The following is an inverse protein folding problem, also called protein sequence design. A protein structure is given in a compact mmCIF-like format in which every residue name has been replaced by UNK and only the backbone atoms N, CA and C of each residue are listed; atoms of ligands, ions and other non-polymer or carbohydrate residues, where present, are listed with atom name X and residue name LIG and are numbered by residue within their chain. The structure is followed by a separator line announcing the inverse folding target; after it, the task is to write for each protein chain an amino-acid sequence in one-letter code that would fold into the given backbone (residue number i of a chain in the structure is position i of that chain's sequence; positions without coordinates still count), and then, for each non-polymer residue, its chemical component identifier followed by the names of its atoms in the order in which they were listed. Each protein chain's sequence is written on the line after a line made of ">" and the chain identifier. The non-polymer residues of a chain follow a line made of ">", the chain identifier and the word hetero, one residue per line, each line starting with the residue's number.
data_IF_251449770580
#
_entry.id   IF_251449770580
#
_cell.length_a   1.000
_cell.length_b   1.000
_cell.length_c   1.000
_cell.angle_alpha   90.00
_cell.angle_beta   90.00
_cell.angle_gamma   90.00
#
_symmetry.space_group_name_H-M   'P 1'
#
loop_
_entity.id
_entity.type
_entity.pdbx_description
1 polymer ?
#
# COMPACT_ATOMS: atom_id res chain seq x y z
N UNK A 1 -65.48 31.99 8.57
CA UNK A 1 -64.98 30.64 9.08
C UNK A 1 -64.25 29.92 7.84
N UNK A 2 -62.75 29.42 8.34
CA UNK A 2 -61.91 28.43 8.14
C UNK A 2 -61.74 28.08 6.65
N UNK A 3 -60.36 27.82 6.00
CA UNK A 3 -59.09 27.86 6.40
C UNK A 3 -58.22 28.37 5.35
N UNK A 4 -57.03 28.91 5.45
CA UNK A 4 -55.95 29.02 4.18
C UNK A 4 -55.08 27.39 4.05
N UNK A 5 -54.96 27.02 3.06
CA UNK A 5 -54.05 25.80 2.81
C UNK A 5 -52.60 26.42 2.18
N UNK A 6 -51.97 26.80 2.65
CA UNK A 6 -50.28 26.78 2.41
C UNK A 6 -50.02 25.34 2.30
N UNK A 7 -49.80 24.87 1.39
CA UNK A 7 -48.46 23.74 1.17
C UNK A 7 -47.33 24.05 0.57
N UNK A 8 -46.27 24.06 1.36
CA UNK A 8 -44.89 24.54 1.32
C UNK A 8 -44.31 23.91 0.43
N UNK A 9 -43.71 24.04 -0.41
CA UNK A 9 -42.85 23.43 -1.79
C UNK A 9 -41.79 23.38 -0.86
N UNK A 10 -41.61 21.83 -0.69
CA UNK A 10 -39.83 21.96 0.44
C UNK A 10 -39.00 21.51 -0.93
N UNK A 11 -38.51 22.62 -1.68
CA UNK A 11 -37.21 22.40 -2.57
C UNK A 11 -35.66 21.60 -1.87
N UNK A 12 -36.42 20.35 -1.77
CA UNK A 12 -35.28 19.64 -0.97
C UNK A 12 -34.05 19.67 -1.92
N UNK A 13 -32.74 20.37 -1.76
CA UNK A 13 -31.07 20.01 -2.45
C UNK A 13 -30.53 19.52 -1.60
N UNK A 14 -29.99 18.25 -1.82
CA UNK A 14 -29.46 17.28 -1.20
C UNK A 14 -28.03 17.63 -1.91
N UNK A 15 -27.44 18.28 -0.94
CA UNK A 15 -25.76 18.65 -1.04
C UNK A 15 -25.62 17.43 -0.70
N UNK A 16 -24.96 16.43 -1.99
CA UNK A 16 -24.22 15.61 -1.85
C UNK A 16 -22.47 16.39 -1.18
N UNK A 17 -22.15 16.35 -0.06
CA UNK A 17 -20.61 16.76 0.13
C UNK A 17 -20.06 15.40 -0.12
N UNK A 18 -19.30 15.18 -0.99
CA UNK A 18 -18.50 14.27 -1.75
C UNK A 18 -17.31 14.98 -0.73
N UNK A 19 -17.12 13.72 -0.06
CA UNK A 19 -15.75 13.86 1.16
C UNK A 19 -14.80 13.30 0.16
N UNK A 20 -14.09 13.97 -0.60
CA UNK A 20 -12.66 13.65 -0.50
C UNK A 20 -11.70 13.31 0.36
N UNK A 21 -11.50 12.18 0.72
CA UNK A 21 -10.57 11.71 1.25
C UNK A 21 -8.92 12.11 1.52
N UNK A 22 -8.45 12.86 1.87
CA UNK A 22 -6.85 13.27 1.16
C UNK A 22 -6.12 11.68 1.03
N UNK A 23 -5.20 11.39 0.49
CA UNK A 23 -4.43 10.15 0.71
C UNK A 23 -3.84 10.08 1.95
N UNK A 24 -3.46 9.51 2.65
CA UNK A 24 -2.79 9.41 3.76
C UNK A 24 -1.39 9.62 4.08
N UNK A 25 -0.75 10.72 4.57
CA UNK A 25 0.27 11.06 5.19
C UNK A 25 1.26 9.66 5.40
N UNK A 26 2.35 9.63 5.15
CA UNK A 26 2.99 8.88 5.23
C UNK A 26 4.71 8.72 5.67
N UNK A 27 4.62 8.02 6.56
CA UNK A 27 5.95 8.30 7.96
C UNK A 27 7.19 6.98 7.92
N UNK A 28 7.93 7.19 7.70
CA UNK A 28 9.19 5.90 8.22
C UNK A 28 8.49 5.46 10.06
N UNK A 29 8.69 4.39 9.86
CA UNK A 29 8.42 3.60 10.81
C UNK A 29 6.72 3.35 11.61
N UNK A 30 5.92 4.11 10.42
CA UNK A 30 4.61 3.88 10.48
C UNK A 30 3.82 1.93 10.50
N UNK A 31 3.32 1.56 10.65
CA UNK A 31 2.60 0.19 10.93
C UNK A 31 1.45 0.46 10.04
N UNK A 32 1.13 0.26 9.35
CA UNK A 32 -0.53 -0.33 8.55
C UNK A 32 -1.18 -1.55 8.46
N UNK A 33 -2.24 -1.43 8.44
CA UNK A 33 -3.24 -2.55 8.27
C UNK A 33 -3.85 -2.34 6.77
N UNK A 34 -3.79 -3.16 5.69
CA UNK A 34 -4.46 -3.10 4.38
C UNK A 34 -5.58 -3.88 3.89
N UNK A 35 -5.73 -3.46 2.45
CA UNK A 35 -6.46 -5.01 2.03
C UNK A 35 -5.59 -5.80 1.02
N UNK A 36 -5.68 -6.98 2.41
CA UNK A 36 -4.92 -8.24 2.17
C UNK A 36 -5.66 -9.15 1.13
N UNK A 37 -5.08 -10.18 1.47
CA UNK A 37 -5.08 -11.75 0.85
C UNK A 37 -6.41 -12.20 1.87
N UNK A 38 -7.65 -12.78 0.94
CA UNK A 38 -8.55 -13.58 2.10
C UNK A 38 -7.06 -14.94 3.09
N UNK A 39 -7.51 -14.81 4.33
CA UNK A 39 -6.77 -15.72 5.70
C UNK A 39 -5.63 -14.68 6.16
N UNK A 40 -5.12 -13.28 5.66
CA UNK A 40 -4.52 -12.53 5.85
C UNK A 40 -4.24 -11.50 6.84
N UNK A 41 -5.67 -10.78 7.18
CA UNK A 41 -6.42 -10.09 7.74
C UNK A 41 -5.55 -9.23 9.02
N UNK A 42 -4.59 -10.25 9.32
CA UNK A 42 -4.10 -9.93 10.38
C UNK A 42 -2.03 -9.05 10.07
N UNK A 43 -2.49 -9.57 8.96
CA UNK A 43 -1.03 -9.44 8.52
C UNK A 43 -1.07 -7.75 8.19
N UNK A 44 0.03 -7.25 8.05
CA UNK A 44 0.35 -5.57 8.57
C UNK A 44 1.82 -5.15 7.61
N UNK A 45 1.69 -3.90 7.20
CA UNK A 45 3.05 -3.32 6.56
C UNK A 45 3.31 -2.15 7.43
N UNK A 46 5.19 -2.07 7.33
CA UNK A 46 5.74 -1.28 7.84
C UNK A 46 6.48 -0.15 7.20
N UNK A 47 6.15 1.11 7.42
CA UNK A 47 7.33 1.74 6.26
C UNK A 47 8.52 1.75 6.59
N UNK A 48 9.42 1.09 5.97
CA UNK A 48 10.80 1.28 6.14
C UNK A 48 11.67 2.60 5.76
N UNK A 49 11.05 3.10 5.10
CA UNK A 49 12.14 4.26 4.20
C UNK A 49 11.04 4.57 3.14
N UNK A 50 10.87 6.15 3.24
CA UNK A 50 10.86 7.53 2.01
C UNK A 50 11.59 8.08 1.45
N UNK A 51 11.79 8.17 -0.05
CA UNK A 51 12.79 8.77 -1.22
C UNK A 51 12.22 9.24 -2.07
N UNK A 52 12.48 10.67 -2.71
CA UNK A 52 12.24 10.84 -3.95
C UNK A 52 13.18 10.71 -4.93
N UNK A 53 12.28 10.64 -6.34
CA UNK A 53 13.29 10.32 -7.15
C UNK A 53 12.49 11.22 -8.70
N UNK A 54 12.96 11.54 -9.38
CA UNK A 54 12.91 12.93 -10.61
C UNK A 54 12.21 12.14 -11.50
N UNK A 55 12.22 10.82 -11.98
CA UNK A 55 11.47 10.00 -12.59
C UNK A 55 10.35 9.13 -12.15
N UNK A 56 10.31 8.66 -10.53
CA UNK A 56 9.63 8.06 -10.21
C UNK A 56 8.88 8.55 -8.85
N UNK A 57 8.88 10.11 -8.96
CA UNK A 57 8.32 10.90 -7.99
C UNK A 57 8.61 9.74 -6.29
N UNK A 58 7.63 9.62 -5.58
CA UNK A 58 7.91 9.25 -4.21
C UNK A 58 7.87 7.66 -3.94
N UNK A 59 9.03 7.14 -3.77
CA UNK A 59 9.05 5.66 -3.37
C UNK A 59 9.02 5.59 -2.00
N UNK A 60 8.01 4.52 -1.61
CA UNK A 60 8.18 4.36 -0.07
C UNK A 60 8.54 2.22 0.10
N UNK A 61 9.53 2.50 0.62
CA UNK A 61 9.93 0.86 0.82
C UNK A 61 9.55 0.48 2.15
N UNK A 62 8.30 -0.59 2.16
CA UNK A 62 7.96 -1.03 2.88
C UNK A 62 8.47 -2.66 3.68
N UNK A 63 8.00 -3.44 4.67
CA UNK A 63 7.93 -4.94 4.95
C UNK A 63 6.37 -5.27 5.04
N UNK A 64 6.45 -6.41 5.13
CA UNK A 64 5.14 -7.01 5.09
C UNK A 64 5.45 -7.92 6.02
N UNK A 65 4.47 -7.98 7.33
CA UNK A 65 3.84 -8.86 7.84
C UNK A 65 3.26 -10.14 8.37
N UNK A 66 2.78 -11.41 8.41
CA UNK A 66 1.51 -11.85 8.78
C UNK A 66 0.94 -12.91 7.30
N UNK A 67 1.61 -12.48 6.85
CA UNK A 67 1.57 -13.25 5.16
C UNK A 67 1.53 -15.00 5.19
N UNK A 68 0.89 -15.34 4.44
CA UNK A 68 1.25 -16.91 4.13
C UNK A 68 1.67 -17.08 2.72
N UNK A 69 3.18 -17.47 2.17
CA UNK A 69 3.79 -17.55 0.82
C UNK A 69 4.53 -18.57 1.09
N UNK A 70 4.53 -19.61 -0.38
CA UNK A 70 5.17 -20.75 -0.34
C UNK A 70 6.11 -20.68 -1.31
N UNK A 71 7.26 -20.75 -0.89
CA UNK A 71 8.84 -20.44 -1.90
C UNK A 71 8.33 -21.50 -2.66
N UNK A 72 8.46 -21.12 -4.59
CA UNK A 72 8.53 -21.79 -5.13
C UNK A 72 9.68 -23.04 -5.57
N UNK A 73 10.74 -22.52 -4.87
CA UNK A 73 11.98 -23.15 -5.13
C UNK A 73 12.20 -23.72 -4.50
N UNK A 74 12.16 -24.06 -3.21
CA UNK A 74 12.68 -24.71 -1.60
C UNK A 74 11.63 -25.17 -1.19
N UNK A 75 9.69 -24.62 -1.38
CA UNK A 75 9.14 -25.31 -0.98
C UNK A 75 8.87 -25.14 0.50
N UNK A 76 9.23 -24.07 0.97
CA UNK A 76 8.89 -23.71 2.62
C UNK A 76 8.23 -22.63 2.30
N UNK A 77 7.75 -22.29 3.65
CA UNK A 77 6.28 -21.45 3.70
C UNK A 77 7.37 -20.29 4.32
N UNK A 78 7.16 -19.53 4.22
CA UNK A 78 7.34 -17.71 4.56
C UNK A 78 6.10 -16.94 5.07
N UNK A 79 6.44 -15.88 6.36
CA UNK A 79 5.62 -15.10 6.78
C UNK A 79 5.61 -14.10 6.45
N UNK A 80 6.96 -13.46 5.97
CA UNK A 80 7.30 -12.19 5.56
C UNK A 80 7.85 -11.83 4.41
N UNK A 81 7.54 -10.56 3.76
CA UNK A 81 8.68 -9.70 2.89
C UNK A 81 9.73 -8.51 3.31
N UNK A 82 10.50 -8.97 3.42
CA UNK A 82 11.63 -8.09 4.36
C UNK A 82 11.80 -6.32 3.29
N UNK A 83 11.70 -6.07 2.66
CA UNK A 83 11.41 -4.82 1.16
C UNK A 83 10.62 -5.21 0.22
N UNK A 84 9.74 -4.39 0.16
CA UNK A 84 9.83 -4.23 -1.35
C UNK A 84 9.06 -2.39 -1.41
N UNK A 85 9.61 -2.38 -2.68
CA UNK A 85 9.44 -0.52 -3.10
C UNK A 85 8.73 0.08 -3.52
N UNK A 86 7.67 0.79 -3.20
CA UNK A 86 6.41 1.33 -3.75
C UNK A 86 6.61 2.69 -4.37
N UNK A 87 5.68 2.88 -5.63
CA UNK A 87 5.08 4.51 -5.47
C UNK A 87 4.09 4.71 -4.36
N UNK A 88 4.58 6.17 -3.70
CA UNK A 88 3.78 6.78 -2.76
C UNK A 88 1.73 6.38 -2.88
N UNK A 89 1.53 6.48 -3.82
CA UNK A 89 -0.01 6.44 -4.68
C UNK A 89 -0.47 5.11 -4.46
N UNK A 90 0.55 4.25 -5.10
CA UNK A 90 -0.02 2.64 -4.86
C UNK A 90 -0.25 1.95 -3.77
N UNK A 91 0.59 2.46 -2.45
CA UNK A 91 1.19 2.03 -1.74
C UNK A 91 -0.43 2.67 -0.74
N UNK A 92 -1.10 3.81 -1.06
CA UNK A 92 -1.90 4.24 -0.42
C UNK A 92 -3.20 4.25 -0.41
N UNK A 93 -3.37 3.24 -1.72
CA UNK A 93 -4.49 2.51 -2.64
C UNK A 93 -4.77 0.97 -1.85
N UNK A 94 -3.58 0.95 -1.09
CA UNK A 94 -3.94 -0.26 -0.18
C UNK A 94 -3.90 -0.29 1.22
N UNK A 95 -3.56 1.10 1.73
CA UNK A 95 -3.97 0.81 3.24
C UNK A 95 -5.04 1.53 3.73
N UNK A 96 -5.64 0.86 4.81
CA UNK A 96 -7.03 1.07 5.47
C UNK A 96 -7.13 2.12 7.22
N UNK A 97 -5.98 1.53 7.69
CA UNK A 97 -6.04 2.20 8.99
C UNK A 97 -4.69 1.86 9.38
N UNK A 98 -4.50 3.23 10.09
CA UNK A 98 -2.56 2.91 10.74
C UNK A 98 -2.82 2.45 12.02
N UNK A 99 -2.17 1.44 12.61
CA UNK A 99 -2.40 0.74 13.54
C UNK A 99 -0.72 0.69 14.27
N UNK A 100 -0.03 1.03 14.34
CA UNK A 100 0.79 1.47 15.19
C UNK A 100 2.38 2.41 14.47
N UNK A 101 3.29 2.63 15.45
CA UNK A 101 4.45 3.23 14.90
C UNK A 101 5.76 2.53 15.50
N UNK A 102 6.53 2.20 14.81
CA UNK A 102 8.17 1.82 15.43
C UNK A 102 8.87 2.90 15.31
N UNK A 103 9.97 3.28 16.64
CA UNK A 103 11.31 3.89 15.90
C UNK A 103 12.27 3.46 15.66
N UNK A 104 12.43 1.89 16.14
CA UNK A 104 13.01 0.73 15.48
C UNK A 104 12.58 0.14 14.02
N UNK A 105 13.14 0.81 13.27
CA UNK A 105 13.16 0.41 11.75
C UNK A 105 13.57 -1.34 11.64
N UNK A 106 13.34 -2.48 11.36
CA UNK A 106 13.70 -3.56 11.22
C UNK A 106 14.92 -3.84 10.19
N UNK A 107 16.23 -4.55 9.93
CA UNK A 107 16.80 -4.60 9.02
C UNK A 107 16.29 -4.85 7.81
N UNK A 108 16.30 -3.94 6.70
CA UNK A 108 16.34 -4.48 5.30
C UNK A 108 17.49 -3.88 4.21
N UNK A 109 18.93 -4.12 5.17
CA UNK A 109 19.74 -2.92 4.11
C UNK A 109 20.31 -4.27 2.63
N UNK A 110 19.95 -5.82 3.03
CA UNK A 110 20.31 -6.71 2.00
C UNK A 110 19.38 -6.39 0.43
N UNK A 111 18.34 -6.55 0.94
CA UNK A 111 16.60 -6.62 0.03
C UNK A 111 17.32 -5.22 -0.73
N UNK A 112 16.98 -3.69 0.20
CA UNK A 112 17.46 -2.66 -0.09
C UNK A 112 18.82 -2.18 -1.34
N UNK A 113 19.69 -2.53 -0.66
CA UNK A 113 20.83 -2.80 -1.95
C UNK A 113 21.05 -3.32 -2.95
N UNK A 114 20.01 -4.81 -3.09
CA UNK A 114 20.03 -5.10 -4.61
C UNK A 114 19.32 -4.33 -5.10
N UNK A 115 17.90 -3.96 -5.00
CA UNK A 115 17.21 -3.01 -5.45
C UNK A 115 17.79 -1.74 -5.81
N UNK A 116 18.79 -0.63 -4.93
CA UNK A 116 19.08 0.43 -5.33
C UNK A 116 20.06 0.29 -6.42
N UNK A 117 21.10 -0.76 -6.39
CA UNK A 117 21.87 -0.86 -7.34
C UNK A 117 21.47 -1.13 -8.84
N UNK A 118 20.22 -1.91 -8.54
CA UNK A 118 19.61 -2.61 -10.11
C UNK A 118 18.51 -1.19 -10.33
N UNK A 119 18.07 -0.48 -9.40
CA UNK A 119 17.41 0.68 -9.91
C UNK A 119 18.52 1.72 -10.51
N UNK A 120 19.46 1.77 -10.00
CA UNK A 120 20.44 2.78 -10.65
C UNK A 120 21.08 2.31 -11.95
N UNK A 121 20.63 1.19 -11.94
CA UNK A 121 21.08 0.66 -13.66
C UNK A 121 20.30 1.06 -14.42
N UNK A 122 18.75 1.22 -13.56
CA UNK A 122 17.65 1.65 -14.83
C UNK A 122 17.07 0.22 -14.91
N UNK A 123 17.31 -1.16 -14.02
CA UNK A 123 17.09 -2.56 -14.01
C UNK A 123 16.08 -2.87 -13.09
N UNK A 124 15.47 -1.80 -12.00
CA UNK A 124 14.58 -2.11 -11.21
C UNK A 124 13.41 -0.85 -10.75
N UNK A 125 12.44 -1.11 -10.71
CA UNK A 125 11.44 0.33 -10.15
C UNK A 125 10.85 0.15 -9.01
N UNK A 126 9.86 0.69 -8.70
CA UNK A 126 8.87 0.82 -7.99
C UNK A 126 7.77 0.22 -8.02
N UNK A 127 6.68 -0.76 -7.50
CA UNK A 127 5.74 -1.03 -7.79
C UNK A 127 4.52 0.11 -7.88
N UNK A 128 3.67 -0.17 -8.72
CA UNK A 128 2.62 0.83 -9.11
C UNK A 128 1.10 -0.06 -8.91
N UNK A 129 0.98 -0.84 -8.53
CA UNK A 129 -0.07 -1.84 -7.92
C UNK A 129 -0.49 -2.08 -6.50
N UNK A 130 -0.86 -2.60 -5.94
CA UNK A 130 -1.97 -2.61 -4.75
C UNK A 130 -0.53 -3.72 -3.85
N UNK A 131 -0.17 -3.66 -2.92
CA UNK A 131 0.16 -4.24 -1.87
C UNK A 131 -0.25 -6.16 -2.01
N UNK A 132 -1.70 -5.91 -2.32
CA UNK A 132 -2.47 -7.51 -2.71
C UNK A 132 -2.04 -8.19 -3.75
N UNK A 133 -1.69 -6.79 -4.93
CA UNK A 133 -1.44 -7.80 -5.99
C UNK A 133 -0.46 -7.88 -6.47
N UNK A 134 0.78 -7.13 -6.03
CA UNK A 134 2.09 -7.50 -5.93
C UNK A 134 2.69 -9.12 -5.39
N UNK A 135 1.62 -9.19 -3.95
CA UNK A 135 2.22 -10.18 -3.69
C UNK A 135 1.20 -11.26 -3.95
N UNK A 136 0.34 -11.52 -4.79
CA UNK A 136 -0.55 -12.16 -5.51
C UNK A 136 0.55 -13.35 -7.07
N UNK A 137 1.13 -11.50 -7.34
CA UNK A 137 1.89 -11.82 -8.64
C UNK A 137 3.25 -12.63 -7.88
N UNK A 138 3.95 -11.81 -6.98
CA UNK A 138 4.88 -13.17 -6.16
C UNK A 138 4.66 -14.33 -6.34
N UNK A 139 3.49 -14.82 -6.27
CA UNK A 139 3.35 -16.33 -6.05
C UNK A 139 3.01 -16.98 -7.36
N UNK A 140 2.63 -16.58 -8.40
CA UNK A 140 2.46 -17.13 -9.70
C UNK A 140 3.47 -17.03 -10.75
N UNK A 141 4.77 -16.88 -10.46
CA UNK A 141 5.90 -17.03 -11.26
C UNK A 141 5.94 -16.65 -12.91
N UNK A 142 5.32 -15.76 -13.46
CA UNK A 142 5.78 -15.39 -14.65
C UNK A 142 6.52 -13.72 -14.27
N UNK A 143 7.95 -14.27 -13.60
CA UNK A 143 9.02 -12.95 -13.79
C UNK A 143 9.20 -12.57 -15.11
N UNK A 144 8.17 -12.11 -16.03
CA UNK A 144 8.92 -11.37 -17.54
C UNK A 144 9.02 -10.09 -16.75
N UNK A 145 10.27 -9.19 -17.83
CA UNK A 145 10.18 -7.84 -17.71
C UNK A 145 8.96 -7.12 -18.15
N UNK A 146 9.00 -6.19 -17.68
CA UNK A 146 8.09 -5.07 -17.74
C UNK A 146 8.85 -3.71 -18.34
N UNK A 147 9.22 -3.57 -20.10
CA UNK A 147 9.54 -2.50 -20.86
C UNK A 147 10.38 -2.41 -20.24
#
# INVERSE_FOLDING_TARGET
>A
MKTALKVLLVCGALWINAVFSAAPALKEGDIWAYKTRPGEEASTLTILKIENYPKYGKVVHIRVDGIRMINPVVGNEFNEMPHLPFQAKALQRSLTRRVGETAEIPDFSQGYTYWKAAFDEGKAGAFKITVRQTLDGLLSGNWEMTE
#
